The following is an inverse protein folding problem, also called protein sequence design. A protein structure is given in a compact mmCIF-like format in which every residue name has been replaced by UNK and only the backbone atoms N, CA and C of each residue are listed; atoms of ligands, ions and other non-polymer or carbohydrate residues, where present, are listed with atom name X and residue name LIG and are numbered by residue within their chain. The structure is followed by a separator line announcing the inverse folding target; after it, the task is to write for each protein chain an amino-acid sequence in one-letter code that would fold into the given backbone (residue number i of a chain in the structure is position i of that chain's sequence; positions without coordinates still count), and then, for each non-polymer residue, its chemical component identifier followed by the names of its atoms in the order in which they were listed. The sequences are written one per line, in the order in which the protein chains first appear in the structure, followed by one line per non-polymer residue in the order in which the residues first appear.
data_IF_793538702587
#
_entry.id   IF_793538702587
#
_cell.length_a   1.000
_cell.length_b   1.000
_cell.length_c   1.000
_cell.angle_alpha   90.00
_cell.angle_beta   90.00
_cell.angle_gamma   90.00
#
_symmetry.space_group_name_H-M   'P 1'
#
loop_
_entity.id
_entity.type
_entity.pdbx_description
1 polymer ?
#
# COMPACT_ATOMS: atom_id res chain seq x y z
N UNK A 1 70.92 -17.48 12.01
CA UNK A 1 69.07 -18.49 12.03
C UNK A 1 67.88 -17.00 12.24
N UNK A 2 67.63 -16.91 11.39
CA UNK A 2 66.61 -16.09 11.44
C UNK A 2 64.76 -17.14 11.36
N UNK A 3 64.31 -16.76 12.89
CA UNK A 3 63.08 -17.29 12.78
C UNK A 3 62.16 -15.60 12.47
N UNK A 4 61.28 -15.92 11.64
CA UNK A 4 60.14 -14.96 11.67
C UNK A 4 58.83 -15.10 12.33
N UNK A 5 58.60 -12.96 11.89
CA UNK A 5 57.64 -12.87 13.16
C UNK A 5 56.46 -14.04 12.45
N UNK A 6 55.53 -13.92 13.63
CA UNK A 6 53.81 -14.85 13.28
C UNK A 6 52.83 -13.39 13.36
N UNK A 7 52.66 -13.01 12.03
CA UNK A 7 51.64 -11.36 11.72
C UNK A 7 50.29 -12.84 11.72
N UNK A 8 49.26 -12.76 13.09
CA UNK A 8 48.07 -13.02 13.22
C UNK A 8 47.17 -11.71 12.39
N UNK A 9 46.53 -12.74 11.25
CA UNK A 9 45.98 -12.10 10.46
C UNK A 9 44.13 -11.99 10.68
N UNK A 10 43.73 -11.11 11.24
CA UNK A 10 42.26 -11.17 11.61
C UNK A 10 41.63 -11.40 10.38
N UNK A 11 41.11 -12.37 10.06
CA UNK A 11 39.99 -12.46 9.00
C UNK A 11 38.57 -11.86 10.00
N UNK A 12 38.46 -10.69 9.39
CA UNK A 12 36.78 -10.09 9.23
C UNK A 12 35.90 -11.17 7.96
N UNK A 13 35.24 -12.12 8.38
CA UNK A 13 34.31 -12.77 7.70
C UNK A 13 32.78 -11.69 7.89
N UNK A 14 32.87 -10.41 7.00
CA UNK A 14 31.89 -9.50 6.35
C UNK A 14 30.67 -10.87 6.60
N UNK A 15 29.81 -10.94 7.53
CA UNK A 15 28.71 -11.10 7.08
C UNK A 15 27.98 -10.64 5.94
N UNK A 16 27.77 -10.44 4.57
CA UNK A 16 27.07 -9.89 4.03
C UNK A 16 25.56 -10.23 4.31
N UNK A 17 24.42 -9.76 4.75
CA UNK A 17 23.35 -10.53 5.39
C UNK A 17 22.78 -10.21 3.62
N UNK A 18 22.49 -11.05 2.45
CA UNK A 18 21.66 -11.14 1.52
C UNK A 18 20.13 -10.70 1.90
N UNK A 19 20.48 -9.13 1.86
CA UNK A 19 18.93 -8.52 1.82
C UNK A 19 18.38 -8.98 1.01
N UNK A 20 17.11 -9.85 1.38
CA UNK A 20 16.05 -10.22 0.32
C UNK A 20 15.17 -9.42 0.04
N UNK A 21 14.97 -8.74 -0.96
CA UNK A 21 13.64 -8.17 -1.20
C UNK A 21 12.50 -9.10 -0.80
N UNK A 22 11.48 -8.41 -0.07
CA UNK A 22 10.09 -8.68 0.88
C UNK A 22 9.06 -8.05 -0.41
N UNK A 23 8.36 -9.65 -0.75
CA UNK A 23 7.32 -8.98 -1.07
C UNK A 23 6.37 -8.75 -0.77
N UNK A 24 5.84 -7.93 -1.30
CA UNK A 24 4.42 -6.63 -0.64
C UNK A 24 3.30 -6.44 -1.59
N UNK A 25 2.12 -6.41 -0.52
CA UNK A 25 0.62 -6.19 -1.53
C UNK A 25 0.37 -4.94 -1.25
N UNK A 26 -0.16 -3.53 -2.13
CA UNK A 26 -0.59 -2.47 -1.89
C UNK A 26 -1.85 -2.97 -2.33
N UNK A 27 -3.06 -2.38 -1.32
CA UNK A 27 -4.92 -2.58 -1.23
C UNK A 27 -5.18 -1.28 -1.41
N UNK A 28 -5.86 -0.61 -2.21
CA UNK A 28 -6.59 0.38 -2.38
C UNK A 28 -7.86 -0.38 -2.22
N UNK A 29 -8.72 0.26 -1.61
CA UNK A 29 -10.14 -0.18 -1.36
C UNK A 29 -10.72 0.87 -1.32
N UNK A 30 -12.58 1.03 -1.83
CA UNK A 30 -13.47 1.92 -1.83
C UNK A 30 -14.67 0.92 -1.52
N UNK A 31 -15.88 1.25 -0.65
CA UNK A 31 -17.12 0.73 -0.77
C UNK A 31 -18.00 1.74 -0.31
N UNK A 32 -19.25 1.58 -0.87
CA UNK A 32 -20.70 2.07 -0.67
C UNK A 32 -21.93 1.14 -0.37
N UNK A 33 -22.74 2.24 0.63
CA UNK A 33 -24.06 1.08 0.80
C UNK A 33 -24.84 2.45 0.72
N UNK A 34 -26.42 1.77 0.23
CA UNK A 34 -27.48 2.00 0.45
C UNK A 34 -28.30 0.91 0.99
N UNK A 35 -29.57 1.25 1.84
CA UNK A 35 -30.17 0.91 2.12
C UNK A 35 -31.61 1.17 1.25
N UNK A 36 -32.32 0.25 1.22
CA UNK A 36 -33.78 0.16 0.15
C UNK A 36 -34.66 1.24 1.27
N UNK A 37 -35.23 2.59 0.62
CA UNK A 37 -36.17 3.17 1.68
C UNK A 37 -37.04 2.51 1.96
N UNK A 38 -37.75 2.40 2.56
CA UNK A 38 -38.91 1.67 3.54
C UNK A 38 -39.94 2.56 3.26
N UNK A 39 -41.57 2.19 3.23
CA UNK A 39 -42.42 2.85 3.01
C UNK A 39 -42.95 4.11 3.64
N UNK A 40 -41.90 4.90 4.87
CA UNK A 40 -42.10 5.88 5.97
C UNK A 40 -41.06 6.93 5.07
N UNK A 41 -40.46 6.86 3.95
CA UNK A 41 -39.05 7.28 3.25
C UNK A 41 -37.97 7.51 4.04
N UNK A 42 -36.61 7.65 3.58
CA UNK A 42 -35.51 7.89 3.77
C UNK A 42 -34.98 6.71 3.09
N UNK A 43 -33.73 6.45 2.42
CA UNK A 43 -32.54 6.07 2.96
C UNK A 43 -31.41 6.30 3.63
N UNK A 44 -30.64 5.23 4.03
CA UNK A 44 -29.39 5.63 4.76
C UNK A 44 -28.08 5.03 3.93
N UNK A 45 -27.06 5.98 3.58
CA UNK A 45 -26.12 5.84 2.62
C UNK A 45 -24.67 5.84 3.28
N UNK A 46 -23.91 5.47 3.18
CA UNK A 46 -22.48 5.51 3.59
C UNK A 46 -21.11 5.44 2.43
N UNK A 47 -20.23 5.83 2.57
CA UNK A 47 -19.20 5.64 1.55
C UNK A 47 -17.89 5.66 2.38
N UNK A 48 -16.82 4.40 2.19
CA UNK A 48 -15.47 4.29 3.01
C UNK A 48 -14.41 3.86 2.22
N UNK A 49 -13.44 4.39 2.27
CA UNK A 49 -12.34 4.48 1.79
C UNK A 49 -10.98 3.70 2.54
N UNK A 50 -10.03 2.73 1.86
CA UNK A 50 -8.99 2.06 2.48
C UNK A 50 -7.69 2.28 1.72
N UNK A 51 -6.56 2.19 2.61
CA UNK A 51 -5.13 2.41 1.91
C UNK A 51 -4.75 1.25 2.92
N UNK A 52 -3.36 0.07 2.35
CA UNK A 52 -2.79 -0.75 3.13
C UNK A 52 -1.68 -1.39 2.11
N UNK A 53 -0.75 -1.69 3.21
CA UNK A 53 0.22 -1.90 2.53
C UNK A 53 0.65 -3.66 3.51
N UNK A 54 0.42 -4.66 2.75
CA UNK A 54 0.88 -5.94 3.30
C UNK A 54 1.80 -6.64 2.78
N UNK A 55 2.24 -7.58 3.83
CA UNK A 55 3.73 -8.51 3.15
C UNK A 55 2.73 -9.86 3.10
N UNK A 56 3.40 -10.80 2.62
CA UNK A 56 3.17 -12.06 2.39
C UNK A 56 2.33 -12.95 3.58
N UNK A 57 2.59 -12.52 4.72
CA UNK A 57 2.69 -12.81 5.73
C UNK A 57 0.90 -12.48 6.32
N UNK A 58 0.34 -11.46 5.60
CA UNK A 58 -0.65 -10.92 5.68
C UNK A 58 -0.63 -9.68 6.99
N UNK A 59 0.22 -9.85 7.44
CA UNK A 59 0.59 -8.49 8.38
C UNK A 59 0.18 -7.20 7.60
N UNK A 60 -0.09 -5.73 7.96
CA UNK A 60 0.09 -4.56 7.68
C UNK A 60 1.65 -4.15 7.93
N UNK A 61 2.03 -3.54 6.88
CA UNK A 61 3.28 -2.50 7.38
C UNK A 61 2.71 -1.17 7.07
N UNK A 62 1.27 -0.83 6.40
CA UNK A 62 0.57 0.25 7.12
C UNK A 62 -0.70 0.03 6.70
N UNK A 63 -1.56 1.01 7.41
CA UNK A 63 -3.16 0.95 7.36
C UNK A 63 -3.66 2.59 7.64
N UNK A 64 -3.58 2.78 6.62
CA UNK A 64 -4.64 3.85 6.94
C UNK A 64 -6.02 4.72 5.93
N UNK A 65 -7.06 4.66 5.89
CA UNK A 65 -8.31 4.84 5.52
C UNK A 65 -7.96 6.37 4.83
N UNK A 66 -7.52 7.25 5.25
CA UNK A 66 -7.35 8.77 4.91
C UNK A 66 -5.86 9.12 5.14
N UNK A 67 -4.66 8.08 3.83
CA UNK A 67 -3.06 8.45 3.95
C UNK A 67 -3.40 10.18 3.76
N UNK A 68 -2.50 10.99 4.78
CA UNK A 68 -2.30 11.88 4.93
C UNK A 68 -3.90 13.12 4.58
N UNK A 69 -4.37 12.72 5.41
CA UNK A 69 -6.31 13.46 5.66
C UNK A 69 -6.81 13.35 4.05
N UNK A 70 -6.62 12.31 3.18
CA UNK A 70 -7.30 12.62 1.67
C UNK A 70 -7.57 10.70 1.34
N UNK A 71 -8.77 10.78 0.92
CA UNK A 71 -9.12 9.68 -0.10
C UNK A 71 -7.97 9.32 -1.08
N UNK A 72 -7.65 8.13 -0.14
CA UNK A 72 -6.69 7.31 -0.49
C UNK A 72 -6.98 7.37 -2.62
N UNK A 73 -7.93 6.80 -3.08
CA UNK A 73 -8.15 6.73 -4.72
C UNK A 73 -9.15 8.21 -4.75
N UNK A 74 -8.96 8.86 -6.45
CA UNK A 74 -9.51 10.16 -6.69
C UNK A 74 -10.13 10.21 -8.11
N UNK A 75 -11.21 10.40 -8.48
CA UNK A 75 -11.81 10.09 -9.49
C UNK A 75 -11.43 11.70 -10.63
N UNK A 76 -10.69 12.85 -10.37
CA UNK A 76 -10.52 14.06 -10.93
C UNK A 76 -9.02 14.24 -11.34
N UNK A 77 -8.68 14.47 -12.66
CA UNK A 77 -7.76 14.27 -13.32
C UNK A 77 -7.02 13.01 -13.80
N UNK A 78 -5.97 12.79 -13.09
CA UNK A 78 -5.09 11.49 -13.36
C UNK A 78 -5.20 10.58 -11.92
N UNK A 79 -6.00 11.31 -11.19
CA UNK A 79 -6.02 10.45 -10.26
C UNK A 79 -5.50 11.02 -8.23
N UNK A 80 -5.53 9.86 -7.63
CA UNK A 80 -4.37 11.24 -6.38
C UNK A 80 -2.77 10.11 -6.70
N UNK A 81 -1.98 10.56 -5.95
CA UNK A 81 -0.61 10.52 -6.11
C UNK A 81 -0.25 10.68 -4.49
N UNK A 82 0.17 9.91 -3.29
CA UNK A 82 0.90 10.45 -2.26
C UNK A 82 2.63 9.75 -2.33
N UNK A 83 3.15 10.15 -1.71
CA UNK A 83 4.96 9.45 -1.40
C UNK A 83 4.78 8.89 0.29
N UNK A 84 5.25 7.71 0.15
CA UNK A 84 6.02 7.23 1.46
C UNK A 84 7.09 7.08 1.85
N UNK A 85 7.36 7.87 2.52
CA UNK A 85 9.15 7.19 3.35
C UNK A 85 9.38 5.99 3.79
N UNK A 86 10.37 5.57 4.21
CA UNK A 86 10.50 4.89 5.35
C UNK A 86 11.87 3.57 4.83
N UNK A 87 11.77 2.63 6.23
CA UNK A 87 13.00 1.24 6.16
C UNK A 87 12.86 0.25 5.32
N UNK A 88 11.59 -0.33 4.46
CA UNK A 88 11.11 -0.80 3.16
C UNK A 88 11.89 -0.87 2.20
N UNK A 89 12.00 1.17 2.07
CA UNK A 89 12.90 1.28 0.39
C UNK A 89 13.97 2.55 0.97
N UNK A 90 15.21 2.04 0.13
CA UNK A 90 16.60 3.13 0.28
C UNK A 90 15.99 4.36 -0.36
N UNK A 91 15.26 4.42 -0.96
CA UNK A 91 13.92 6.08 -1.58
C UNK A 91 12.76 5.84 -1.42
N UNK A 92 12.06 6.80 -1.74
CA UNK A 92 10.69 7.06 -1.67
C UNK A 92 9.95 6.47 -2.28
N UNK A 93 8.54 5.69 -2.18
CA UNK A 93 7.70 5.14 -3.08
C UNK A 93 6.79 5.98 -3.37
N UNK A 94 6.42 6.49 -4.73
CA UNK A 94 4.69 6.88 -4.80
C UNK A 94 4.04 6.09 -5.29
N UNK A 95 2.40 6.28 -4.69
CA UNK A 95 1.40 5.55 -4.67
C UNK A 95 0.53 5.87 -5.27
N UNK A 96 -0.10 5.77 -6.41
CA UNK A 96 -1.56 6.10 -7.23
C UNK A 96 -2.39 5.51 -7.60
N UNK A 97 -3.45 5.72 -7.31
CA UNK A 97 -4.86 5.52 -7.47
C UNK A 97 -5.74 6.16 -7.79
N UNK A 98 -5.89 5.87 -9.23
CA UNK A 98 -7.63 6.73 -9.93
C UNK A 98 -8.52 6.31 -9.88
N UNK A 99 -9.89 6.74 -9.27
CA UNK A 99 -10.91 5.97 -8.98
C UNK A 99 -11.72 6.46 -10.12
N UNK A 100 -12.80 5.57 -10.54
CA UNK A 100 -14.09 6.10 -11.69
C UNK A 100 -14.69 6.66 -11.17
N UNK A 101 -16.04 6.81 -11.92
CA UNK A 101 -16.88 8.04 -11.79
C UNK A 101 -17.59 8.08 -10.59
N UNK A 102 -17.88 6.61 -10.14
CA UNK A 102 -18.60 6.43 -8.86
C UNK A 102 -17.70 6.37 -7.35
N UNK A 103 -16.52 6.68 -7.73
CA UNK A 103 -15.50 6.54 -6.61
C UNK A 103 -14.90 5.26 -6.28
N UNK A 104 -14.80 4.42 -7.21
CA UNK A 104 -14.37 3.05 -7.20
C UNK A 104 -12.95 3.04 -7.61
N UNK A 105 -11.81 2.30 -7.08
CA UNK A 105 -10.68 1.88 -7.63
C UNK A 105 -10.79 1.75 -8.87
N UNK A 106 -10.16 2.59 -10.24
CA UNK A 106 -10.42 1.98 -11.61
C UNK A 106 -8.61 1.25 -11.89
N UNK A 107 -7.88 1.98 -11.51
CA UNK A 107 -6.30 1.49 -11.77
C UNK A 107 -5.80 1.99 -10.48
N UNK A 108 -4.76 1.52 -10.29
CA UNK A 108 -3.63 1.76 -9.39
C UNK A 108 -2.17 1.63 -9.58
N UNK A 109 -0.94 2.08 -9.24
CA UNK A 109 0.52 2.14 -9.48
C UNK A 109 1.27 2.07 -8.22
N UNK A 110 2.13 1.47 -8.44
CA UNK A 110 3.57 1.46 -6.91
C UNK A 110 4.90 2.27 -8.69
N UNK A 111 5.54 3.09 -8.06
CA UNK A 111 6.43 4.15 -8.56
C UNK A 111 7.75 3.98 -7.82
N UNK A 112 8.74 4.00 -8.35
CA UNK A 112 10.10 4.40 -7.34
C UNK A 112 9.98 5.79 -7.27
N UNK A 113 11.24 6.15 -6.95
CA UNK A 113 11.43 8.17 -6.58
C UNK A 113 11.95 8.36 -8.17
N UNK A 114 12.32 7.50 -9.21
CA UNK A 114 12.81 8.24 -10.48
C UNK A 114 11.45 7.89 -11.50
N UNK A 115 10.00 7.49 -10.71
CA UNK A 115 9.05 7.68 -11.82
C UNK A 115 8.60 6.59 -12.75
N UNK A 116 9.94 5.19 -12.09
CA UNK A 116 9.72 4.04 -12.84
C UNK A 116 8.39 2.89 -12.20
N UNK A 117 7.71 2.68 -13.05
CA UNK A 117 6.18 1.56 -12.72
C UNK A 117 6.86 0.41 -11.94
N UNK A 118 6.78 0.11 -10.66
CA UNK A 118 7.10 -1.44 -10.09
C UNK A 118 6.36 -1.86 -10.30
N UNK A 119 4.67 -1.71 -10.14
CA UNK A 119 3.77 -2.28 -10.02
C UNK A 119 2.27 -1.52 -10.64
N UNK A 120 1.55 -2.38 -11.11
CA UNK A 120 0.06 -1.75 -11.64
C UNK A 120 -0.86 -2.97 -11.24
N UNK A 121 -1.52 -2.13 -11.27
CA UNK A 121 -3.20 -3.71 -10.45
C UNK A 121 -4.23 -1.92 -11.37
N UNK A 122 -5.59 -3.35 -11.64
CA UNK A 122 -6.75 -3.16 -12.00
C UNK A 122 -7.91 -3.37 -11.25
N UNK A 123 -8.65 -2.36 -10.69
CA UNK A 123 -9.98 -2.08 -9.88
C UNK A 123 -10.47 -2.89 -10.07
N UNK A 124 -11.27 -3.66 -9.32
CA UNK A 124 -11.97 -4.76 -9.10
C UNK A 124 -13.40 -4.52 -8.27
N UNK A 125 -14.50 -4.52 -8.62
CA UNK A 125 -15.87 -4.08 -7.88
C UNK A 125 -16.91 -5.50 -8.07
N UNK A 126 -17.01 -5.88 -6.76
CA UNK A 126 -18.16 -6.92 -6.51
C UNK A 126 -19.82 -6.00 -5.61
N UNK A 127 -20.17 -6.10 -6.64
CA UNK A 127 -21.88 -5.59 -5.80
C UNK A 127 -23.02 -6.71 -5.44
N UNK A 128 -23.12 -6.60 -4.46
CA UNK A 128 -23.94 -7.01 -3.32
C UNK A 128 -25.09 -7.08 -2.71
N UNK A 129 -26.42 -7.30 -3.39
CA UNK A 129 -27.42 -7.74 -3.11
C UNK A 129 -28.30 -8.17 -1.78
N UNK A 130 -28.70 -7.75 -0.64
CA UNK A 130 -29.72 -8.79 -0.17
C UNK A 130 -31.34 -8.42 0.64
N UNK A 131 -31.34 -7.57 -0.57
CA UNK A 131 -32.90 -7.83 -0.29
C UNK A 131 -33.52 -6.68 0.30
N UNK A 132 -32.53 -6.01 0.94
CA UNK A 132 -33.07 -4.89 1.77
C UNK A 132 -32.01 -3.43 2.28
N UNK A 133 -31.01 -3.91 1.27
CA UNK A 133 -29.99 -3.15 0.43
C UNK A 133 -28.66 -3.79 -0.74
N UNK A 134 -27.88 -2.79 -0.93
CA UNK A 134 -27.15 -2.71 -1.82
C UNK A 134 -25.58 -2.82 -1.29
N UNK A 135 -24.39 -2.98 -1.20
CA UNK A 135 -23.47 -2.99 -1.14
C UNK A 135 -22.37 -2.95 -2.62
N UNK A 136 -21.41 -2.41 -2.72
CA UNK A 136 -20.48 -2.20 -3.73
C UNK A 136 -19.03 -2.09 -2.94
N UNK A 137 -18.65 -2.97 -3.03
CA UNK A 137 -16.77 -2.85 -2.69
C UNK A 137 -16.20 -3.52 -3.36
N UNK A 138 -14.99 -2.57 -3.76
CA UNK A 138 -14.10 -1.99 -5.05
C UNK A 138 -13.21 -2.40 -4.51
N UNK A 139 -11.71 -2.52 -4.89
CA UNK A 139 -10.56 -2.56 -4.55
C UNK A 139 -9.45 -3.04 -5.65
N UNK A 140 -8.11 -2.29 -5.43
CA UNK A 140 -7.19 -2.49 -6.72
C UNK A 140 -6.01 -2.84 -5.65
N UNK A 141 -5.33 -3.60 -6.70
CA UNK A 141 -4.20 -4.65 -5.84
C UNK A 141 -2.89 -4.49 -6.39
N UNK A 142 -2.15 -3.96 -5.86
CA UNK A 142 -0.50 -3.62 -6.56
C UNK A 142 0.37 -4.79 -6.02
N UNK A 143 1.01 -5.96 -6.38
CA UNK A 143 2.34 -6.47 -6.00
C UNK A 143 3.55 -5.73 -6.35
N UNK A 144 4.74 -6.09 -5.51
CA UNK A 144 5.63 -5.03 -5.67
C UNK A 144 6.68 -5.85 -4.94
N UNK A 145 8.19 -5.60 -4.92
CA UNK A 145 8.95 -5.90 -4.21
C UNK A 145 9.71 -4.88 -3.33
N UNK A 146 9.93 -4.86 -2.12
CA UNK A 146 10.73 -3.70 -1.09
C UNK A 146 12.33 -3.76 -1.92
N UNK A 147 12.72 -3.30 -1.04
CA UNK A 147 14.67 -2.93 -1.47
C UNK A 147 15.16 -3.85 -0.14
N UNK A 148 14.17 -3.92 0.90
CA UNK A 148 14.67 -4.94 2.18
C UNK A 148 13.79 -5.81 2.98
N UNK A 149 14.29 -6.93 3.42
CA UNK A 149 13.93 -7.94 4.07
C UNK A 149 13.12 -7.14 5.64
N UNK A 150 12.02 -7.73 5.76
CA UNK A 150 11.40 -7.48 7.30
C UNK A 150 10.74 -6.10 7.42
N UNK A 151 10.19 -5.72 6.93
CA UNK A 151 9.49 -4.73 6.33
C UNK A 151 8.55 -4.32 8.03
N UNK A 152 9.25 -3.09 8.48
CA UNK A 152 8.57 -3.48 10.29
C UNK A 152 6.98 -3.09 9.59
N UNK A 153 6.35 -4.12 10.58
CA UNK A 153 4.99 -4.21 10.88
C UNK A 153 4.27 -2.77 11.71
N UNK A 154 3.19 -2.32 11.19
CA UNK A 154 2.94 -0.27 11.72
C UNK A 154 2.11 -1.02 13.17
N UNK A 155 2.59 -0.82 14.13
CA UNK A 155 2.09 -0.30 15.61
C UNK A 155 1.31 0.70 15.93
N UNK A 156 1.20 1.58 14.85
CA UNK A 156 0.17 3.08 15.45
C UNK A 156 1.26 4.50 15.25
N UNK A 157 2.60 3.92 15.24
CA UNK A 157 3.52 4.70 14.72
C UNK A 157 5.01 4.35 14.14
N UNK A 158 4.29 3.52 13.00
CA UNK A 158 4.63 3.13 12.19
C UNK A 158 5.93 3.74 11.48
N UNK A 159 7.24 3.11 11.08
CA UNK A 159 8.12 3.96 10.44
C UNK A 159 7.93 4.83 8.51
N UNK A 160 6.65 4.58 8.22
CA UNK A 160 6.63 4.96 7.02
C UNK A 160 5.23 5.96 7.15
N UNK A 161 6.29 7.33 6.44
CA UNK A 161 5.55 8.69 6.92
C UNK A 161 5.39 8.82 5.51
N UNK A 162 3.42 9.20 5.12
CA UNK A 162 3.27 9.92 3.90
C UNK A 162 3.59 11.25 3.96
N UNK A 163 3.56 12.00 2.79
CA UNK A 163 3.63 13.21 2.41
C UNK A 163 2.63 13.21 1.57
N UNK A 164 1.53 14.11 1.38
CA UNK A 164 1.22 14.53 -0.13
C UNK A 164 1.96 15.22 -1.08
N UNK A 165 2.12 14.82 -2.32
CA UNK A 165 2.61 15.23 -3.36
C UNK A 165 1.75 16.70 -4.07
#
# INVERSE_FOLDING_TARGET
MAAIRNTVLFLLAATSATVSAEHLKVVFSAGDFSTISGPAGGNTNGHYGGFAIINDNGDAIYNDGTPDDHSPCYNTGDGREFTIEGDCWSSPRTFHCKADFAGHPESCEVKDADGNVLGSGEGQTDTTFIGISIGQDSSCVVEFDSDSDGCPVDDGNGPLHVTSG
#
